data_IF_165256735702
#
_entry.id   IF_165256735702
#
_cell.length_a   1.000
_cell.length_b   1.000
_cell.length_c   1.000
_cell.angle_alpha   90.00
_cell.angle_beta   90.00
_cell.angle_gamma   90.00
#
_symmetry.space_group_name_H-M   'P 1'
#
loop_
_entity.id
_entity.type
_entity.pdbx_description
1 polymer ?
#
# COMPACT_ATOMS: atom_id res chain seq x y z
N UNK A 1 0.13 9.62 3.50
CA UNK A 1 0.62 8.36 2.19
C UNK A 1 2.00 8.30 1.70
N UNK A 2 2.38 7.43 1.22
CA UNK A 2 3.43 7.93 0.24
C UNK A 2 3.04 6.59 -1.37
N UNK A 3 2.91 7.26 -2.33
CA UNK A 3 2.64 6.55 -3.54
C UNK A 3 4.42 6.90 -4.43
N UNK A 4 5.13 5.18 -4.99
CA UNK A 4 6.80 5.45 -4.93
C UNK A 4 6.61 4.54 -6.72
N UNK A 5 7.26 4.78 -7.48
CA UNK A 5 7.93 3.78 -8.33
C UNK A 5 8.93 2.98 -7.64
N UNK A 6 9.76 3.18 -6.46
CA UNK A 6 10.92 2.42 -5.88
C UNK A 6 10.08 1.20 -4.91
N UNK A 7 11.33 0.41 -4.91
CA UNK A 7 10.63 -0.56 -4.32
C UNK A 7 10.26 -0.91 -2.88
N UNK A 8 9.98 -1.65 -2.34
CA UNK A 8 9.31 -1.74 -0.78
C UNK A 8 10.18 -1.59 -0.02
N UNK A 9 11.32 -2.14 -0.06
CA UNK A 9 12.54 -1.62 1.37
C UNK A 9 12.63 -0.03 1.23
N UNK A 10 13.29 0.43 -0.08
CA UNK A 10 13.55 1.41 0.00
C UNK A 10 12.37 2.99 0.31
N UNK A 11 11.26 2.49 -0.47
CA UNK A 11 9.86 3.30 -0.35
C UNK A 11 9.77 3.37 1.20
N UNK A 12 9.56 2.13 2.22
CA UNK A 12 9.35 1.97 3.80
C UNK A 12 10.60 2.66 4.76
N UNK A 13 11.95 2.34 4.13
CA UNK A 13 13.00 3.39 4.75
C UNK A 13 12.69 4.71 4.84
N UNK A 14 12.13 5.08 3.78
CA UNK A 14 12.32 7.07 3.25
C UNK A 14 10.70 6.97 3.77
N UNK A 15 9.70 6.41 3.89
CA UNK A 15 8.86 6.76 5.04
C UNK A 15 8.90 6.77 6.43
N UNK A 16 9.72 6.12 6.49
CA UNK A 16 9.88 6.00 8.13
C UNK A 16 11.04 7.09 8.20
N UNK A 17 11.86 7.46 7.84
CA UNK A 17 12.67 9.03 8.10
C UNK A 17 11.57 10.03 7.99
N UNK A 18 10.84 10.22 7.11
CA UNK A 18 10.02 11.63 7.07
C UNK A 18 8.60 11.34 7.73
N UNK A 19 8.47 10.51 8.77
CA UNK A 19 7.17 10.00 9.57
C UNK A 19 5.84 9.96 9.22
N UNK A 20 5.84 9.46 7.68
CA UNK A 20 5.26 8.93 7.42
C UNK A 20 4.49 7.47 7.69
N UNK A 21 5.48 6.95 7.62
CA UNK A 21 5.69 5.27 9.08
C UNK A 21 5.71 5.97 10.23
N UNK A 22 5.29 5.49 11.36
CA UNK A 22 5.34 5.82 12.53
C UNK A 22 4.95 4.64 13.45
N UNK A 23 4.81 3.40 13.10
CA UNK A 23 5.09 2.36 13.41
C UNK A 23 5.69 1.20 12.78
N UNK A 24 5.80 0.06 13.39
CA UNK A 24 6.55 -1.19 12.74
C UNK A 24 6.08 -1.06 11.43
N UNK A 25 6.50 -1.86 10.76
CA UNK A 25 6.30 -1.93 8.63
C UNK A 25 6.24 -2.92 8.96
N UNK A 26 4.78 -3.31 8.03
CA UNK A 26 4.62 -5.08 7.72
C UNK A 26 4.38 -4.39 5.94
N UNK A 27 4.96 -5.60 5.11
CA UNK A 27 5.08 -5.82 3.90
C UNK A 27 4.24 -6.46 3.06
N UNK A 28 3.41 -6.52 2.29
CA UNK A 28 2.29 -7.36 1.82
C UNK A 28 3.28 -8.24 0.52
N UNK A 29 3.72 -9.32 1.35
CA UNK A 29 3.93 -10.22 0.23
C UNK A 29 3.72 -11.64 -0.55
N UNK A 30 3.68 -11.69 -1.54
CA UNK A 30 3.50 -13.31 -2.32
C UNK A 30 3.89 -14.73 -1.53
N UNK A 31 3.31 -15.33 -0.94
CA UNK A 31 4.18 -17.14 -0.46
C UNK A 31 4.56 -17.53 -1.52
N UNK A 32 5.58 -18.38 -1.30
CA UNK A 32 6.27 -19.56 -2.59
C UNK A 32 5.52 -20.74 -2.86
N UNK A 33 4.53 -20.80 -1.57
CA UNK A 33 3.42 -22.23 -1.77
C UNK A 33 2.01 -21.71 -2.38
N UNK A 34 1.68 -20.86 -1.22
CA UNK A 34 0.00 -20.55 -2.50
C UNK A 34 -0.28 -19.19 -1.49
N UNK A 35 -0.94 -18.31 -1.81
CA UNK A 35 -1.54 -17.24 -0.48
C UNK A 35 -0.22 -15.70 -0.73
N UNK A 36 -1.07 -15.11 0.53
CA UNK A 36 -0.03 -13.81 1.04
C UNK A 36 -0.02 -13.66 1.89
N UNK A 37 1.03 -12.77 2.82
CA UNK A 37 1.74 -12.75 4.28
C UNK A 37 1.69 -11.35 4.06
N UNK A 38 1.88 -10.58 5.25
CA UNK A 38 3.02 -9.82 6.06
C UNK A 38 3.99 -9.81 5.76
N UNK A 39 4.97 -9.46 5.81
CA UNK A 39 6.49 -9.88 6.42
C UNK A 39 7.01 -8.36 6.82
N UNK A 40 7.89 -8.33 8.27
CA UNK A 40 8.53 -7.13 8.41
C UNK A 40 9.79 -6.64 7.49
N UNK A 41 11.03 -5.74 7.30
CA UNK A 41 11.83 -5.48 6.51
C UNK A 41 13.15 -6.19 6.26
N UNK A 42 12.62 -6.62 8.13
CA UNK A 42 13.92 -7.82 8.22
C UNK A 42 13.91 -9.10 8.42
N UNK A 43 12.34 -9.71 8.00
CA UNK A 43 11.45 -10.74 7.74
C UNK A 43 11.62 -11.75 9.06
N UNK A 44 11.90 -10.91 9.66
CA UNK A 44 11.74 -11.44 11.50
C UNK A 44 9.86 -11.63 11.89
N UNK A 45 9.22 -10.97 11.87
CA UNK A 45 7.56 -10.89 11.86
C UNK A 45 6.73 -11.34 10.23
N UNK A 46 5.95 -11.91 10.83
CA UNK A 46 5.25 -12.96 9.33
C UNK A 46 3.99 -13.51 10.10
N UNK A 47 2.60 -12.28 9.16
CA UNK A 47 1.57 -12.62 9.70
C UNK A 47 0.70 -13.01 8.62
N UNK A 48 -0.03 -14.01 8.72
CA UNK A 48 -0.98 -14.61 7.26
C UNK A 48 -1.97 -13.15 6.80
N UNK A 49 -1.96 -13.29 5.35
CA UNK A 49 -2.98 -12.28 4.79
C UNK A 49 -4.61 -12.40 4.82
N UNK A 50 -5.32 -11.55 5.72
CA UNK A 50 -6.74 -12.01 5.57
C UNK A 50 -7.28 -10.35 5.41
N UNK A 51 -7.94 -9.92 4.48
CA UNK A 51 -8.72 -8.83 3.91
C UNK A 51 -9.16 -8.13 5.01
N UNK A 52 -10.06 -9.23 6.41
CA UNK A 52 -11.12 -8.51 7.01
C UNK A 52 -9.94 -8.08 8.50
N UNK A 53 -8.59 -8.58 8.72
CA UNK A 53 -7.92 -8.56 9.95
C UNK A 53 -7.05 -6.95 9.23
N UNK A 54 -6.88 -6.67 8.12
CA UNK A 54 -6.00 -5.54 7.54
C UNK A 54 -6.48 -4.03 8.65
N UNK A 55 -7.64 -4.07 9.14
CA UNK A 55 -7.67 -3.05 9.55
C UNK A 55 -7.21 -2.74 10.79
N UNK A 56 -7.89 -4.32 11.71
CA UNK A 56 -7.30 -4.18 13.12
C UNK A 56 -5.57 -4.33 13.22
N UNK A 57 -5.15 -4.69 12.58
CA UNK A 57 -3.47 -4.97 12.17
C UNK A 57 -2.91 -3.51 11.54
N UNK A 58 -3.42 -2.63 10.53
CA UNK A 58 -3.10 -0.99 10.64
C UNK A 58 -2.96 -0.51 12.04
N UNK A 59 -3.62 -0.79 13.53
CA UNK A 59 -3.73 -0.45 14.77
C UNK A 59 -2.44 -0.49 15.07
N UNK A 60 -1.78 -1.46 14.74
CA UNK A 60 -0.87 -2.00 15.39
C UNK A 60 1.06 -1.71 14.28
N UNK A 61 0.09 -1.62 13.04
CA UNK A 61 1.15 -1.54 12.34
C UNK A 61 1.12 -0.51 11.01
N UNK A 62 2.52 0.25 10.47
CA UNK A 62 1.88 0.38 9.14
C UNK A 62 2.37 -0.59 7.93
N UNK A 63 0.96 -0.16 7.19
CA UNK A 63 1.05 -1.05 5.77
C UNK A 63 1.53 -0.61 4.18
N UNK A 64 2.87 -1.66 4.19
CA UNK A 64 3.03 -1.28 2.82
C UNK A 64 2.62 -2.52 1.75
N UNK A 65 2.21 -2.13 0.41
CA UNK A 65 1.54 -2.66 -0.77
C UNK A 65 2.35 -2.22 -1.74
N UNK A 66 2.71 -3.91 -2.28
CA UNK A 66 3.56 -3.48 -4.33
C UNK A 66 2.61 -3.70 -5.22
N UNK A 67 3.11 -3.09 -6.03
CA UNK A 67 2.13 -2.90 -7.42
C UNK A 67 1.76 -4.55 -7.94
N UNK A 68 2.65 -5.95 -7.53
CA UNK A 68 1.76 -7.13 -8.13
C UNK A 68 1.05 -7.24 -6.98
N UNK A 69 0.89 -6.48 -5.67
CA UNK A 69 -0.39 -7.31 -5.26
C UNK A 69 -1.94 -6.39 -5.46
N UNK A 70 -1.80 -5.53 -6.39
CA UNK A 70 -2.63 -5.07 -6.24
C UNK A 70 -3.51 -5.28 -7.49
N UNK A 71 -3.76 -6.71 -8.22
CA UNK A 71 -4.04 -7.54 -9.16
C UNK A 71 -4.46 -8.48 -8.08
N UNK A 72 -4.05 -9.25 -7.07
CA UNK A 72 -4.70 -9.81 -6.00
C UNK A 72 -5.82 -8.96 -5.51
N UNK A 73 -5.83 -8.19 -4.99
CA UNK A 73 -7.00 -7.18 -4.07
C UNK A 73 -8.03 -7.01 -5.22
N UNK A 74 -7.95 -6.92 -6.58
CA UNK A 74 -8.98 -6.55 -7.14
C UNK A 74 -9.49 -8.08 -7.91
N UNK A 75 -9.03 -9.21 -7.79
CA UNK A 75 -10.17 -10.23 -7.93
C UNK A 75 -10.33 -10.93 -7.12
N UNK A 76 -9.95 -10.39 -5.58
CA UNK A 76 -10.85 -10.52 -4.56
C UNK A 76 -11.95 -9.61 -4.04
N UNK A 77 -12.16 -8.72 -4.19
CA UNK A 77 -12.36 -7.55 -4.29
C UNK A 77 -12.55 -6.66 -3.19
N UNK A 78 -11.18 -6.70 -2.75
CA UNK A 78 -10.15 -6.30 -1.43
C UNK A 78 -10.08 -5.07 -1.52
N UNK A 79 -10.18 -4.75 -2.38
CA UNK A 79 -9.14 -3.05 -3.11
C UNK A 79 -9.53 -1.81 -1.50
N UNK A 80 -11.14 -1.90 -1.62
CA UNK A 80 -12.21 -0.80 -0.47
C UNK A 80 -11.69 -1.16 0.64
N UNK A 81 -11.74 -2.26 0.91
CA UNK A 81 -11.41 -3.12 2.39
C UNK A 81 -9.80 -2.62 3.17
N UNK A 82 -9.19 -3.20 2.14
CA UNK A 82 -7.63 -3.04 2.04
C UNK A 82 -7.11 -1.32 2.14
N UNK A 83 -6.95 -0.93 0.76
CA UNK A 83 -6.31 0.31 0.49
C UNK A 83 -6.69 1.41 1.61
N UNK A 84 -7.89 2.23 2.32
CA UNK A 84 -8.09 2.92 3.05
C UNK A 84 -6.74 2.87 3.80
N UNK A 85 -5.90 1.33 4.60
CA UNK A 85 -5.67 1.13 5.89
C UNK A 85 -3.86 1.35 5.30
N UNK A 86 -3.86 1.45 4.02
CA UNK A 86 -2.48 1.20 3.35
C UNK A 86 -1.88 2.78 3.49
N UNK A 87 -0.03 2.58 4.11
CA UNK A 87 0.29 3.62 4.26
C UNK A 87 1.42 4.14 3.00
N UNK A 88 2.34 3.02 2.61
CA UNK A 88 3.21 3.17 1.28
C UNK A 88 2.46 2.26 0.60
N UNK A 89 2.82 2.84 -0.80
CA UNK A 89 2.64 1.79 -1.55
C UNK A 89 3.80 2.14 -2.79
N UNK A 90 4.47 0.73 -3.03
CA UNK A 90 5.81 0.62 -3.93
C UNK A 90 5.43 0.14 -5.35
N UNK A 91 6.16 0.01 -6.30
CA UNK A 91 6.53 -0.21 -7.51
C UNK A 91 5.25 0.18 -8.01
N UNK A 92 4.59 1.38 -7.90
CA UNK A 92 3.22 1.34 -8.36
C UNK A 92 3.44 1.44 -9.50
N UNK A 93 2.51 1.43 -10.65
CA UNK A 93 2.31 1.44 -12.08
C UNK A 93 1.25 3.07 -12.05
N UNK A 94 1.17 3.97 -13.08
CA UNK A 94 0.54 5.10 -13.30
C UNK A 94 -0.88 4.85 -13.00
N UNK A 95 -1.60 3.94 -13.87
CA UNK A 95 -3.38 3.35 -13.93
C UNK A 95 -3.28 2.79 -12.20
N UNK A 96 -2.20 2.19 -11.57
CA UNK A 96 -2.54 1.83 -10.28
C UNK A 96 -2.72 3.30 -9.09
N UNK A 97 -2.09 3.90 -9.43
CA UNK A 97 -2.12 5.47 -8.83
C UNK A 97 -3.42 6.08 -8.47
N UNK A 98 -4.17 6.10 -9.87
CA UNK A 98 -5.47 6.55 -10.01
C UNK A 98 -6.38 5.53 -9.12
N UNK A 99 -6.33 3.91 -9.05
CA UNK A 99 -6.57 3.46 -8.33
C UNK A 99 -6.74 3.63 -6.87
N UNK A 100 -5.36 3.72 -6.50
CA UNK A 100 -5.33 3.97 -4.58
C UNK A 100 -6.11 5.55 -4.69
N UNK A 101 -5.92 6.69 -5.31
CA UNK A 101 -7.14 7.93 -5.22
C UNK A 101 -8.28 8.08 -5.18
N UNK A 102 -8.73 7.56 -6.40
CA UNK A 102 -10.78 6.53 -6.49
C UNK A 102 -10.97 5.68 -5.35
N UNK A 103 -10.25 5.23 -4.76
CA UNK A 103 -10.36 4.36 -3.55
C UNK A 103 -10.60 5.09 -2.32
N UNK A 104 -9.88 6.14 -2.29
CA UNK A 104 -9.73 6.91 -0.68
C UNK A 104 -11.09 7.62 -1.16
N UNK A 105 -11.30 8.44 -2.59
CA UNK A 105 -12.43 8.97 -2.37
C UNK A 105 -13.77 8.21 -2.36
N UNK A 106 -13.96 7.35 -2.56
CA UNK A 106 -15.09 5.90 -2.51
C UNK A 106 -15.21 6.08 -1.25
N UNK A 107 -14.41 5.62 -0.30
CA UNK A 107 -14.39 5.82 1.22
C UNK A 107 -15.09 7.02 1.92
N UNK A 108 -14.97 7.94 0.78
CA UNK A 108 -15.16 9.53 1.90
C UNK A 108 -14.10 10.34 1.60
N UNK A 109 -12.95 10.20 1.70
CA UNK A 109 -11.95 10.94 1.75
C UNK A 109 -11.98 11.91 1.23
N UNK A 110 -11.58 12.88 1.25
CA UNK A 110 -11.15 13.82 0.51
C UNK A 110 -9.32 14.35 -0.25
N UNK A 111 -9.38 13.93 -1.10
CA UNK A 111 -7.69 13.82 -1.64
C UNK A 111 -7.00 15.27 -2.07
N UNK A 112 -6.02 15.56 -1.96
CA UNK A 112 -4.40 16.06 -2.55
C UNK A 112 -3.52 14.90 -2.94
N UNK A 113 -3.01 15.44 -4.24
CA UNK A 113 -1.74 14.75 -4.46
C UNK A 113 -0.22 15.62 -5.08
N UNK A 114 0.14 15.56 -4.66
CA UNK A 114 1.21 16.25 -5.11
C UNK A 114 2.52 15.31 -5.45
N UNK A 115 3.16 15.66 -7.04
CA UNK A 115 3.78 14.77 -7.45
C UNK A 115 4.33 15.91 -8.27
N UNK A 116 6.04 15.46 -8.82
CA UNK A 116 6.31 16.27 -10.17
C UNK A 116 6.79 15.53 -11.14
N UNK A 117 6.32 13.82 -11.07
CA UNK A 117 6.41 13.32 -12.27
C UNK A 117 5.25 13.47 -13.56
N UNK A 118 5.48 13.04 -14.73
CA UNK A 118 4.53 12.64 -15.78
C UNK A 118 3.67 11.23 -16.09
N UNK A 119 4.24 10.41 -14.72
CA UNK A 119 3.51 9.62 -14.31
C UNK A 119 2.35 9.82 -13.26
N UNK A 120 2.22 11.23 -12.91
CA UNK A 120 0.95 11.46 -12.01
C UNK A 120 0.08 12.29 -12.45
N UNK A 121 0.14 12.46 -13.90
CA UNK A 121 -0.98 13.31 -14.89
C UNK A 121 -2.12 12.88 -14.33
N UNK A 122 -2.19 11.22 -14.52
CA UNK A 122 -3.56 10.84 -14.39
C UNK A 122 -4.25 11.19 -12.68
N UNK A 123 -3.38 10.81 -12.05
CA UNK A 123 -3.57 10.63 -10.50
C UNK A 123 -4.34 12.14 -10.27
N UNK A 124 -3.46 13.17 -10.39
CA UNK A 124 -3.18 14.44 -10.73
C UNK A 124 -4.93 14.55 -10.73
N UNK A 125 -5.48 14.54 -11.96
CA UNK A 125 -6.78 14.82 -12.72
C UNK A 125 -8.00 14.82 -12.07
N UNK A 126 -7.73 12.87 -11.64
CA UNK A 126 -9.08 13.23 -10.65
C UNK A 126 -9.33 13.52 -9.45
#
# INVERSE_FOLDING_TARGET
VMITGDQALTACHVASQVNICSKPVLILTRMKTSGFEWVSPDETDRVPYRAEEVKELSESHDLCISGDCFEMLQRTDAVVQVIPHVKVFARVAPEQKELVLTTFKTVGRMTLMCGDGTNDVGALKQ
#
